data_IF_825942204456
#
_entry.id   IF_825942204456
#
_cell.length_a   1.000
_cell.length_b   1.000
_cell.length_c   1.000
_cell.angle_alpha   90.00
_cell.angle_beta   90.00
_cell.angle_gamma   90.00
#
_symmetry.space_group_name_H-M   'P 1'
#
loop_
_entity.id
_entity.type
_entity.pdbx_description
1 polymer ?
#
# COMPACT_ATOMS: atom_id res chain seq x y z
N UNK A 1 -3.61 0.40 -19.19
CA UNK A 1 -3.49 0.28 -17.79
C UNK A 1 -1.72 -0.84 -17.11
N UNK A 2 -2.01 -1.83 -17.90
CA UNK A 2 -1.14 -2.87 -17.68
C UNK A 2 0.50 -2.08 -18.06
N UNK A 3 0.76 -1.23 -18.67
CA UNK A 3 2.08 -1.29 -18.72
C UNK A 3 2.33 -0.58 -17.76
N UNK A 4 1.50 0.86 -16.93
CA UNK A 4 1.87 1.69 -16.37
C UNK A 4 1.98 0.89 -14.25
N UNK A 5 1.19 -0.48 -14.30
CA UNK A 5 0.96 -1.39 -13.46
C UNK A 5 2.55 -2.45 -13.14
N UNK A 6 2.92 -2.65 -14.92
CA UNK A 6 4.34 -3.11 -14.58
C UNK A 6 5.52 -2.77 -14.47
N UNK A 7 5.69 -1.34 -14.78
CA UNK A 7 6.72 -0.56 -14.53
C UNK A 7 6.59 -0.02 -12.99
N UNK A 8 5.84 -0.26 -12.07
CA UNK A 8 5.49 0.44 -11.15
C UNK A 8 6.04 -0.89 -10.22
N UNK A 9 5.18 -2.22 -10.76
CA UNK A 9 5.48 -3.52 -9.90
C UNK A 9 6.98 -3.66 -9.95
N UNK A 10 7.93 -3.50 -10.95
CA UNK A 10 9.13 -3.67 -11.06
C UNK A 10 10.67 -2.87 -10.27
N UNK A 11 10.05 -1.88 -10.00
CA UNK A 11 10.69 -0.88 -9.36
C UNK A 11 10.73 -1.39 -7.74
N UNK A 12 9.08 -1.46 -7.40
CA UNK A 12 8.41 -1.61 -6.17
C UNK A 12 9.27 -3.03 -5.77
N UNK A 13 9.57 -3.90 -6.60
CA UNK A 13 9.95 -5.64 -6.69
C UNK A 13 11.55 -5.05 -6.45
N UNK A 14 11.88 -4.52 -6.90
CA UNK A 14 13.69 -4.72 -6.86
C UNK A 14 13.96 -3.95 -5.71
N UNK A 15 13.04 -2.78 -5.12
CA UNK A 15 13.23 -2.08 -3.85
C UNK A 15 12.66 -2.83 -2.80
N UNK A 16 12.05 -4.41 -2.79
CA UNK A 16 11.18 -5.13 -1.97
C UNK A 16 12.01 -6.35 -1.47
N UNK A 17 13.04 -6.29 -2.72
CA UNK A 17 14.28 -7.54 -2.93
C UNK A 17 14.87 -7.43 -0.85
N UNK A 18 14.62 -8.71 -0.25
CA UNK A 18 14.96 -9.03 0.97
C UNK A 18 14.12 -8.31 2.32
N UNK A 19 13.09 -8.06 1.44
CA UNK A 19 12.05 -7.90 2.46
C UNK A 19 11.01 -9.25 2.63
N UNK A 20 10.28 -9.37 3.85
CA UNK A 20 9.59 -10.93 3.37
C UNK A 20 8.56 -10.22 2.95
N UNK A 21 7.53 -11.45 2.17
CA UNK A 21 7.08 -11.62 1.22
C UNK A 21 4.87 -10.76 1.27
N UNK A 22 5.05 -10.53 2.57
CA UNK A 22 3.91 -9.77 2.84
C UNK A 22 4.30 -8.17 3.40
N UNK A 23 5.54 -7.78 3.16
CA UNK A 23 5.64 -6.22 3.48
C UNK A 23 5.94 -5.50 2.27
N UNK A 24 5.48 -4.26 2.06
CA UNK A 24 6.02 -3.31 1.23
C UNK A 24 6.34 -2.20 1.46
N UNK A 25 7.25 -1.83 0.60
CA UNK A 25 8.05 -0.06 0.94
C UNK A 25 7.74 0.91 0.15
N UNK A 26 6.99 1.58 0.83
CA UNK A 26 5.99 3.42 0.22
C UNK A 26 6.62 4.64 0.64
N UNK A 27 7.81 4.47 1.24
CA UNK A 27 8.50 5.68 1.90
C UNK A 27 9.10 6.74 0.77
N UNK A 28 9.65 6.19 -0.23
CA UNK A 28 9.97 7.03 -1.47
C UNK A 28 9.21 7.08 -2.68
N UNK A 29 8.04 7.04 -2.59
CA UNK A 29 7.36 7.13 -3.22
C UNK A 29 6.18 8.62 -3.82
N UNK A 30 5.86 9.12 -4.46
CA UNK A 30 4.88 9.74 -4.63
C UNK A 30 3.82 9.16 -3.72
N UNK A 31 2.56 10.22 -3.79
CA UNK A 31 1.39 9.59 -2.81
C UNK A 31 0.49 8.58 -3.59
N UNK A 32 0.67 9.31 -5.53
CA UNK A 32 -0.27 8.75 -5.71
C UNK A 32 0.57 6.96 -6.34
N UNK A 33 1.64 7.57 -6.51
CA UNK A 33 2.36 5.65 -6.98
C UNK A 33 2.67 4.93 -5.85
N UNK A 34 2.13 5.31 -4.63
CA UNK A 34 2.59 4.32 -3.51
C UNK A 34 0.62 4.21 -3.25
N UNK A 35 -0.61 4.62 -4.29
CA UNK A 35 -1.50 4.12 -3.84
C UNK A 35 -1.76 2.82 -5.16
N UNK A 36 -1.29 3.04 -6.14
CA UNK A 36 -1.02 2.49 -7.03
C UNK A 36 -0.21 1.55 -6.52
N UNK A 37 0.94 1.04 -6.33
CA UNK A 37 1.78 -0.01 -5.41
C UNK A 37 0.96 -0.58 -4.95
N UNK A 38 0.14 -0.15 -4.01
CA UNK A 38 -0.09 -0.71 -2.41
C UNK A 38 -1.44 -1.36 -3.08
N UNK A 39 -2.67 -1.32 -4.17
CA UNK A 39 -3.51 -1.44 -5.07
C UNK A 39 -3.10 -3.01 -5.25
N UNK A 40 -1.92 -2.83 -6.46
CA UNK A 40 -1.51 -4.10 -6.89
C UNK A 40 -0.94 -4.77 -5.62
N UNK A 41 -0.57 -4.47 -4.79
CA UNK A 41 0.11 -5.64 -4.00
C UNK A 41 -0.55 -6.38 -2.85
N UNK A 42 -1.82 -5.53 -2.79
CA UNK A 42 -3.05 -5.99 -1.71
C UNK A 42 -3.67 -6.77 -2.55
N UNK A 43 -3.65 -6.96 -3.67
CA UNK A 43 -4.59 -8.06 -4.66
C UNK A 43 -3.95 -9.12 -4.49
N UNK A 44 -2.27 -9.23 -4.39
CA UNK A 44 -1.67 -10.77 -4.03
C UNK A 44 -1.51 -11.21 -2.89
N UNK A 45 -2.09 -10.34 -2.01
CA UNK A 45 -2.23 -11.00 -0.77
C UNK A 45 -3.20 -11.62 0.08
N UNK A 46 -3.07 -12.81 1.01
CA UNK A 46 -4.36 -12.98 1.15
C UNK A 46 -4.62 -12.86 2.42
N UNK A 47 -4.23 -12.52 3.47
CA UNK A 47 -4.98 -12.44 5.00
C UNK A 47 -3.95 -10.89 5.32
N UNK A 48 -2.52 -10.52 5.08
CA UNK A 48 -2.36 -9.54 5.78
C UNK A 48 -1.02 -9.12 5.12
N UNK A 49 -0.77 -7.49 5.16
CA UNK A 49 0.43 -6.87 4.58
C UNK A 49 0.74 -5.41 5.29
N UNK A 50 1.98 -5.30 5.35
CA UNK A 50 2.61 -4.20 5.89
C UNK A 50 3.22 -3.40 5.21
N UNK A 51 2.67 -2.14 5.49
CA UNK A 51 2.94 -1.13 4.01
C UNK A 51 4.06 -0.17 4.87
N UNK A 52 5.25 0.00 4.44
CA UNK A 52 6.08 0.94 4.89
C UNK A 52 5.90 2.10 4.26
N UNK A 53 5.66 3.24 4.98
CA UNK A 53 4.58 4.28 4.68
C UNK A 53 6.38 5.65 4.63
N UNK A 54 7.04 5.02 5.67
CA UNK A 54 8.33 6.09 6.30
C UNK A 54 7.87 7.12 7.40
N UNK A 55 8.50 7.06 8.19
CA UNK A 55 8.24 7.97 9.63
C UNK A 55 7.70 9.31 9.37
N UNK A 56 7.87 10.37 8.73
CA UNK A 56 6.83 11.56 7.90
C UNK A 56 7.59 12.30 8.83
N UNK A 57 8.66 12.46 9.83
CA UNK A 57 9.33 13.13 10.83
C UNK A 57 9.98 14.79 9.65
N UNK A 58 10.44 14.32 8.76
CA UNK A 58 10.92 15.63 7.98
C UNK A 58 10.62 16.37 6.91
N UNK A 59 9.26 16.63 5.85
CA UNK A 59 9.22 17.24 5.30
C UNK A 59 7.80 18.59 5.43
N UNK A 60 8.88 20.14 4.82
CA UNK A 60 7.68 21.05 5.52
C UNK A 60 6.42 21.27 4.37
N UNK A 61 6.73 20.20 3.60
CA UNK A 61 5.33 19.84 2.88
C UNK A 61 4.75 18.69 2.97
N UNK A 62 4.69 17.63 3.90
CA UNK A 62 4.64 16.50 5.02
C UNK A 62 4.31 15.35 3.94
N UNK A 63 4.53 14.65 4.66
CA UNK A 63 4.57 13.56 3.93
C UNK A 63 3.69 12.61 3.79
N UNK A 64 3.45 13.18 2.13
CA UNK A 64 1.67 13.00 1.74
C UNK A 64 1.45 11.13 1.15
N UNK A 65 2.38 10.29 1.35
CA UNK A 65 2.03 8.96 1.32
C UNK A 65 1.38 8.26 2.61
N UNK A 66 1.57 8.40 3.41
CA UNK A 66 0.93 7.80 4.75
C UNK A 66 -0.46 8.10 4.83
N UNK A 67 -0.91 9.62 4.65
CA UNK A 67 -2.31 9.97 4.80
C UNK A 67 -3.16 9.77 3.38
N UNK A 68 -2.48 9.25 2.09
CA UNK A 68 -3.09 9.11 0.98
C UNK A 68 -3.08 7.49 1.46
N UNK A 69 -2.39 6.31 2.19
CA UNK A 69 -2.61 4.81 1.65
C UNK A 69 -3.72 4.72 2.69
N UNK A 70 -3.58 5.70 3.87
CA UNK A 70 -4.42 5.24 4.99
C UNK A 70 -6.02 5.57 4.73
N UNK A 71 -6.01 7.06 3.87
CA UNK A 71 -7.19 7.44 3.46
C UNK A 71 -8.00 6.23 2.33
N UNK A 72 -6.82 6.17 1.19
CA UNK A 72 -7.45 4.93 0.53
C UNK A 72 -7.84 3.79 1.38
N UNK A 73 -7.39 2.92 2.40
CA UNK A 73 -7.65 1.46 3.07
C UNK A 73 -9.04 2.40 3.79
N UNK A 74 -9.41 3.21 4.56
CA UNK A 74 -10.17 3.80 5.29
C UNK A 74 -11.58 3.61 4.38
N UNK A 75 -11.77 4.50 3.32
CA UNK A 75 -12.61 4.48 2.13
C UNK A 75 -13.19 2.93 1.46
N UNK A 76 -11.95 2.41 1.67
CA UNK A 76 -11.92 0.48 1.14
C UNK A 76 -12.47 -0.05 2.50
N UNK A 77 -12.79 0.14 3.63
CA UNK A 77 -13.31 -0.23 4.82
C UNK A 77 -12.29 -1.91 5.21
N UNK A 78 -10.98 -1.06 4.76
CA UNK A 78 -9.94 -2.17 5.44
C UNK A 78 -10.03 -2.41 6.46
N UNK A 79 -9.29 -3.14 7.63
CA UNK A 79 -9.18 -3.16 9.12
C UNK A 79 -7.56 -2.86 8.75
N UNK A 80 -7.41 -1.47 9.37
CA UNK A 80 -5.91 -1.33 9.87
C UNK A 80 -5.49 -1.29 11.17
N UNK A 81 -4.23 -1.89 11.81
CA UNK A 81 -3.83 -1.93 12.63
C UNK A 81 -2.66 -0.61 12.71
N UNK A 82 -2.71 0.27 13.57
CA UNK A 82 -1.23 1.43 13.87
C UNK A 82 -0.25 0.84 14.38
N UNK A 83 0.60 0.82 13.63
CA UNK A 83 1.66 0.00 14.25
C UNK A 83 2.95 0.99 14.84
N UNK A 84 4.02 0.93 14.47
CA UNK A 84 4.81 1.92 14.78
C UNK A 84 4.87 3.08 13.77
N UNK A 85 5.63 4.59 13.80
CA UNK A 85 5.01 5.70 13.11
C UNK A 85 5.14 5.72 11.68
N UNK A 86 6.19 4.68 11.05
CA UNK A 86 6.98 4.33 9.77
C UNK A 86 6.24 3.20 9.47
N UNK A 87 4.43 2.64 9.01
CA UNK A 87 4.57 1.24 9.16
C UNK A 87 3.22 1.42 9.35
N UNK A 88 1.88 0.80 8.52
CA UNK A 88 0.89 0.47 8.93
C UNK A 88 0.70 -0.92 8.59
N UNK A 89 0.04 -1.80 8.97
CA UNK A 89 -0.54 -3.08 9.11
C UNK A 89 -2.17 -2.77 8.45
N UNK A 90 -2.51 -3.52 7.28
CA UNK A 90 -3.41 -3.84 6.73
C UNK A 90 -4.16 -5.14 6.90
N UNK A 91 -4.79 -5.54 7.41
CA UNK A 91 -5.80 -7.04 7.27
C UNK A 91 -6.63 -6.94 6.41
N UNK A 92 -6.63 -8.31 5.55
CA UNK A 92 -7.63 -8.68 4.25
C UNK A 92 -8.35 -9.70 4.70
N UNK A 93 -9.50 -8.86 5.35
CA UNK A 93 -10.86 -10.04 5.59
C UNK A 93 -10.63 -10.95 4.32
N UNK A 94 -10.38 -11.95 4.80
CA UNK A 94 -11.00 -13.38 3.47
C UNK A 94 -12.14 -13.61 2.85
N UNK A 95 -13.40 -12.52 3.18
CA UNK A 95 -14.59 -12.28 2.74
C UNK A 95 -14.29 -11.29 1.71
N UNK A 96 -13.78 -11.94 0.19
CA UNK A 96 -14.08 -10.84 -1.03
C UNK A 96 -15.06 -10.06 -0.89
N UNK A 97 -14.49 -9.27 -1.09
CA UNK A 97 -14.82 -7.82 -1.89
C UNK A 97 -15.32 -8.03 -3.26
N UNK A 98 -16.05 -8.70 -3.45
CA UNK A 98 -16.26 -9.47 -4.96
C UNK A 98 -16.44 -8.09 -5.46
N UNK A 99 -15.51 -8.02 -7.02
CA UNK A 99 -15.97 -6.77 -7.61
C UNK A 99 -17.72 -6.74 -7.87
N UNK A 100 -18.46 -5.58 -7.45
CA UNK A 100 -19.72 -4.77 -7.86
C UNK A 100 -19.79 -4.94 -9.65
N UNK A 101 -19.77 -6.15 -9.81
CA UNK A 101 -20.54 -6.19 -11.36
C UNK A 101 -21.08 -4.93 -11.23
N UNK A 102 -21.02 -4.22 -12.14
CA UNK A 102 -22.05 -2.96 -13.02
C UNK A 102 -22.49 -3.90 -14.02
N UNK A 103 -23.40 -4.73 -13.86
CA UNK A 103 -24.69 -4.78 -14.35
C UNK A 103 -25.48 -3.38 -14.90
#
# INVERSE_FOLDING_TARGET
>A
MEEANRRACNLILKRNIGRGSNTLDLHSLYAHEAVEAMQGFIETQQKMCILITGQGRHSMNGAKVRPAVVNYLKNHKFNLSDGDASQVKVYLHSERNAPRDVS
#
